data_IF_706917362538
#
_entry.id   IF_706917362538
#
_cell.length_a   1.000
_cell.length_b   1.000
_cell.length_c   1.000
_cell.angle_alpha   90.00
_cell.angle_beta   90.00
_cell.angle_gamma   90.00
#
_symmetry.space_group_name_H-M   'P 1'
#
loop_
_entity.id
_entity.type
_entity.pdbx_description
1 polymer ?
#
# COMPACT_ATOMS: atom_id res chain seq x y z
N UNK A 1 47.80 -19.21 -9.33
CA UNK A 1 46.40 -19.14 -8.09
C UNK A 1 46.38 -18.37 -7.09
N UNK A 2 45.85 -17.36 -7.04
CA UNK A 2 45.71 -16.26 -5.73
C UNK A 2 45.21 -16.42 -5.16
N UNK A 3 44.86 -16.29 -3.75
CA UNK A 3 44.03 -16.71 -2.74
C UNK A 3 43.69 -15.55 -1.65
N UNK A 4 42.15 -15.08 -2.62
CA UNK A 4 41.70 -13.62 -2.18
C UNK A 4 41.35 -13.49 -1.36
N UNK A 5 42.42 -12.54 -0.53
CA UNK A 5 41.34 -12.34 1.34
C UNK A 5 39.99 -11.23 1.09
N UNK A 6 39.00 -11.45 1.82
CA UNK A 6 38.06 -10.36 1.77
C UNK A 6 38.02 -8.89 1.11
N UNK A 7 39.50 -8.40 1.58
CA UNK A 7 39.77 -7.07 1.67
C UNK A 7 39.88 -6.63 -0.04
N UNK A 8 40.33 -7.51 -0.66
CA UNK A 8 40.79 -6.98 -2.18
C UNK A 8 39.86 -6.38 -3.28
N UNK A 9 38.43 -7.04 -2.91
CA UNK A 9 37.31 -6.69 -4.12
C UNK A 9 37.76 -5.06 -4.49
N UNK A 10 38.02 -4.16 -3.88
CA UNK A 10 38.11 -3.14 -4.76
C UNK A 10 39.48 -3.01 -5.63
N UNK A 11 40.28 -3.65 -5.43
CA UNK A 11 41.32 -3.36 -6.72
C UNK A 11 41.23 -4.41 -7.84
N UNK A 12 40.73 -5.52 -7.42
CA UNK A 12 39.86 -6.48 -8.68
C UNK A 12 39.18 -5.67 -9.09
N UNK A 13 37.73 -5.15 -8.94
CA UNK A 13 37.16 -4.07 -9.38
C UNK A 13 37.11 -2.94 -10.39
N UNK A 14 38.53 -2.28 -10.24
CA UNK A 14 39.31 -1.39 -10.88
C UNK A 14 40.04 -1.95 -12.28
N UNK A 15 40.65 -3.27 -12.21
CA UNK A 15 41.51 -3.98 -13.16
C UNK A 15 40.21 -4.46 -14.04
N UNK A 16 39.14 -5.11 -13.50
CA UNK A 16 38.30 -5.74 -14.68
C UNK A 16 37.79 -4.62 -15.16
N UNK A 17 37.35 -3.80 -14.46
CA UNK A 17 36.70 -2.78 -15.42
C UNK A 17 38.11 -1.52 -16.15
N UNK A 18 39.13 -1.79 -16.17
CA UNK A 18 39.96 -1.19 -17.08
C UNK A 18 40.48 -2.31 -18.15
N UNK A 19 40.18 -3.55 -18.03
CA UNK A 19 40.13 -4.79 -18.97
C UNK A 19 39.26 -4.30 -19.87
N UNK A 20 37.81 -4.35 -19.35
CA UNK A 20 36.58 -4.45 -20.06
C UNK A 20 36.87 -3.24 -20.96
N UNK A 21 37.20 -1.74 -20.75
CA UNK A 21 37.22 -0.60 -21.40
C UNK A 21 38.63 -1.01 -22.67
N UNK A 22 38.96 -1.70 -22.22
CA UNK A 22 40.01 -1.90 -23.33
C UNK A 22 39.90 -2.97 -24.62
N UNK A 23 39.53 -3.76 -24.25
CA UNK A 23 38.86 -4.62 -24.71
C UNK A 23 37.61 -4.21 -25.41
N UNK A 24 36.61 -3.53 -25.10
CA UNK A 24 35.68 -2.75 -25.79
C UNK A 24 36.55 -1.68 -26.86
N UNK A 25 37.83 -1.03 -26.43
CA UNK A 25 38.01 0.06 -27.24
C UNK A 25 38.93 -0.37 -28.52
N UNK A 26 39.73 -1.86 -28.39
CA UNK A 26 39.99 -2.49 -29.37
C UNK A 26 39.25 -3.28 -29.82
N UNK A 27 37.95 -3.28 -29.66
CA UNK A 27 37.35 -4.01 -30.62
C UNK A 27 36.31 -2.71 -31.51
N UNK A 28 36.60 -1.86 -30.97
CA UNK A 28 36.11 -0.24 -31.80
C UNK A 28 36.86 -0.04 -32.72
N UNK A 29 37.82 -0.69 -33.10
CA UNK A 29 38.95 -0.33 -34.43
C UNK A 29 39.51 0.95 -34.49
N UNK A 30 39.91 1.39 -33.56
CA UNK A 30 40.54 3.10 -33.66
C UNK A 30 41.94 2.97 -33.97
N UNK A 31 42.23 2.59 -35.50
CA UNK A 31 43.77 2.56 -35.11
C UNK A 31 44.16 3.54 -36.42
N UNK A 32 44.57 4.67 -35.79
CA UNK A 32 45.06 5.81 -37.22
C UNK A 32 43.04 6.95 -37.77
N UNK A 33 44.20 8.54 -37.85
CA UNK A 33 42.78 8.99 -38.58
C UNK A 33 42.68 8.79 -40.47
N UNK A 34 42.14 7.68 -40.70
CA UNK A 34 41.82 7.78 -42.41
C UNK A 34 40.78 9.00 -43.05
N UNK A 35 40.93 9.97 -43.27
CA UNK A 35 40.21 10.92 -44.21
C UNK A 35 39.23 10.03 -45.04
N UNK A 36 38.13 10.20 -44.90
CA UNK A 36 36.65 10.01 -45.10
C UNK A 36 36.53 11.00 -46.68
N UNK A 37 36.80 9.86 -47.85
CA UNK A 37 36.13 10.75 -48.64
C UNK A 37 34.90 10.68 -48.85
N UNK A 38 34.67 12.60 -49.31
CA UNK A 38 32.95 13.51 -49.13
C UNK A 38 32.11 13.16 -49.49
N UNK A 39 32.27 12.10 -50.16
CA UNK A 39 31.02 11.26 -50.75
C UNK A 39 30.17 9.94 -49.70
N UNK A 40 31.16 9.63 -48.66
CA UNK A 40 30.58 8.79 -47.60
C UNK A 40 30.18 9.75 -46.79
N UNK A 41 30.80 10.84 -46.42
CA UNK A 41 30.64 12.09 -45.06
C UNK A 41 28.91 12.43 -45.76
N UNK A 42 28.97 12.86 -46.94
CA UNK A 42 27.71 13.00 -47.37
C UNK A 42 26.00 11.85 -46.90
N UNK A 43 26.55 10.76 -47.36
CA UNK A 43 25.58 9.28 -47.07
C UNK A 43 25.79 9.25 -45.81
N UNK A 44 26.41 9.29 -44.51
CA UNK A 44 26.37 9.49 -43.36
C UNK A 44 26.11 10.43 -42.97
N UNK A 45 25.99 11.65 -43.51
CA UNK A 45 24.75 12.76 -43.14
C UNK A 45 23.13 12.81 -42.95
N UNK A 46 23.32 12.36 -44.32
CA UNK A 46 21.73 11.83 -44.66
C UNK A 46 20.84 10.84 -43.95
N UNK A 47 22.11 9.62 -43.75
CA UNK A 47 21.58 8.53 -42.51
C UNK A 47 21.53 8.89 -41.18
N UNK A 48 22.22 9.85 -41.25
CA UNK A 48 22.00 10.61 -39.26
C UNK A 48 20.56 11.33 -39.56
N UNK A 49 20.30 11.55 -40.59
CA UNK A 49 19.20 13.05 -41.02
C UNK A 49 17.88 12.24 -40.62
N UNK A 50 17.85 11.32 -41.66
CA UNK A 50 16.48 10.56 -41.12
C UNK A 50 16.78 9.27 -40.24
N UNK A 51 17.93 9.24 -39.55
CA UNK A 51 17.58 8.29 -38.15
C UNK A 51 17.15 9.10 -37.19
N UNK A 52 17.29 10.76 -37.44
CA UNK A 52 17.30 11.45 -36.40
C UNK A 52 15.48 12.13 -36.75
N UNK A 53 14.72 12.28 -37.96
CA UNK A 53 13.48 12.09 -37.94
C UNK A 53 12.45 11.04 -37.71
N UNK A 54 13.29 9.77 -37.67
CA UNK A 54 12.45 8.37 -37.12
C UNK A 54 12.54 8.89 -34.98
N UNK A 55 13.63 8.69 -34.70
CA UNK A 55 13.99 9.24 -33.77
C UNK A 55 12.51 10.65 -33.20
N UNK A 56 12.23 11.42 -33.97
CA UNK A 56 11.73 13.13 -33.53
C UNK A 56 10.30 12.02 -33.52
N UNK A 57 9.97 11.21 -34.79
CA UNK A 57 8.56 10.46 -34.71
C UNK A 57 8.03 9.33 -33.97
N UNK A 58 9.40 8.46 -33.60
CA UNK A 58 9.27 7.86 -32.25
C UNK A 58 9.24 8.37 -30.24
N UNK A 59 9.57 9.82 -30.55
CA UNK A 59 9.69 10.86 -29.54
C UNK A 59 8.11 11.09 -29.12
N UNK A 60 7.57 11.38 -30.55
CA UNK A 60 6.22 12.01 -30.20
C UNK A 60 4.88 10.94 -29.95
N UNK A 61 4.97 9.81 -30.65
CA UNK A 61 4.80 9.27 -30.76
C UNK A 61 4.51 7.94 -29.01
N UNK A 62 5.56 7.76 -28.33
CA UNK A 62 5.82 7.68 -27.44
C UNK A 62 5.13 8.67 -26.50
N UNK A 63 5.27 9.58 -26.60
CA UNK A 63 4.77 11.04 -25.70
C UNK A 63 3.16 10.89 -25.30
N UNK A 64 2.68 10.53 -26.98
CA UNK A 64 1.08 10.31 -26.96
C UNK A 64 0.77 9.24 -26.19
N UNK A 65 1.37 7.97 -26.59
CA UNK A 65 1.07 6.56 -25.39
C UNK A 65 1.19 6.97 -24.07
N UNK A 66 2.26 7.55 -23.30
CA UNK A 66 2.23 8.41 -22.28
C UNK A 66 0.79 9.03 -21.45
N UNK A 67 1.09 10.01 -22.48
CA UNK A 67 -0.53 10.89 -22.19
C UNK A 67 -1.85 10.27 -21.84
N UNK A 68 -1.83 9.06 -23.12
CA UNK A 68 -3.38 8.39 -22.83
C UNK A 68 -3.13 7.29 -21.34
N UNK A 69 -1.69 6.84 -21.17
CA UNK A 69 -1.91 5.61 -20.36
C UNK A 69 -1.64 6.53 -18.99
N UNK A 70 -1.69 8.29 -18.79
CA UNK A 70 -2.19 8.89 -17.75
C UNK A 70 -3.27 9.18 -17.37
N UNK A 71 -4.35 9.87 -18.58
CA UNK A 71 -5.59 9.75 -18.57
C UNK A 71 -6.53 8.11 -17.91
N UNK A 72 -5.44 7.20 -18.49
CA UNK A 72 -6.21 6.42 -17.83
C UNK A 72 -6.24 5.95 -16.25
N UNK A 73 -4.97 6.01 -16.03
CA UNK A 73 -4.76 6.31 -14.54
C UNK A 73 -5.18 7.28 -13.98
N UNK A 74 -5.74 8.13 -14.35
CA UNK A 74 -6.77 9.09 -13.56
C UNK A 74 -8.14 8.87 -13.64
N UNK A 75 -8.68 8.09 -14.33
CA UNK A 75 -10.02 7.12 -14.64
C UNK A 75 -9.82 6.35 -13.67
N UNK A 76 -8.97 5.67 -13.78
CA UNK A 76 -8.85 4.58 -12.54
C UNK A 76 -8.91 5.26 -10.96
N UNK A 77 -8.21 6.34 -10.78
CA UNK A 77 -8.43 6.55 -9.28
C UNK A 77 -9.69 7.02 -9.42
N UNK A 78 -10.26 8.34 -9.77
CA UNK A 78 -11.25 8.83 -9.83
C UNK A 78 -12.75 7.52 -9.64
N UNK A 79 -12.57 6.43 -10.19
CA UNK A 79 -13.07 5.67 -10.11
C UNK A 79 -13.62 4.66 -9.10
N UNK A 80 -11.76 4.59 -8.64
CA UNK A 80 -11.75 3.72 -7.23
C UNK A 80 -12.22 4.59 -6.21
N UNK A 81 -11.78 6.03 -5.98
CA UNK A 81 -12.33 6.87 -4.97
C UNK A 81 -14.26 7.12 -5.34
N UNK A 82 -14.66 6.81 -6.24
CA UNK A 82 -16.34 6.75 -6.34
C UNK A 82 -16.60 5.37 -5.70
N UNK A 83 -16.46 4.49 -5.62
CA UNK A 83 -16.07 3.36 -5.41
C UNK A 83 -16.11 3.04 -3.83
N UNK A 84 -14.99 3.71 -3.44
CA UNK A 84 -14.79 3.59 -2.02
C UNK A 84 -15.68 4.95 -1.04
N UNK A 85 -16.28 6.11 -1.88
CA UNK A 85 -17.17 7.12 -1.25
C UNK A 85 -18.46 6.12 -1.16
N UNK A 86 -18.85 5.54 -2.26
CA UNK A 86 -19.97 4.44 -2.15
C UNK A 86 -20.38 3.84 -1.21
N UNK A 87 -18.52 2.73 -0.97
CA UNK A 87 -19.07 1.42 0.02
C UNK A 87 -19.14 2.37 1.05
N UNK A 88 -18.41 3.17 1.55
CA UNK A 88 -18.42 3.83 2.93
C UNK A 88 -19.92 4.37 2.70
N UNK A 89 -20.37 4.76 2.32
CA UNK A 89 -21.84 5.94 2.59
C UNK A 89 -23.02 4.40 2.65
N UNK A 90 -22.40 3.55 1.96
CA UNK A 90 -23.41 2.07 2.17
C UNK A 90 -22.95 1.45 3.68
N UNK A 91 -22.21 1.18 3.70
CA UNK A 91 -21.70 1.14 5.34
C UNK A 91 -22.07 1.87 6.38
N UNK A 92 -22.14 3.48 5.93
CA UNK A 92 -22.33 3.95 7.14
C UNK A 92 -23.63 3.91 6.97
N UNK A 93 -24.81 3.71 6.53
CA UNK A 93 -26.13 3.85 6.20
C UNK A 93 -26.45 2.15 7.16
N UNK A 94 -25.60 1.37 7.14
CA UNK A 94 -25.81 -0.04 7.34
C UNK A 94 -25.64 -0.04 8.80
N UNK A 95 -24.65 0.55 9.53
CA UNK A 95 -24.07 0.86 10.87
C UNK A 95 -25.39 1.20 11.75
N UNK A 96 -25.78 0.27 11.76
CA UNK A 96 -26.76 0.51 13.26
C UNK A 96 -26.58 1.24 14.19
N UNK A 97 -26.90 2.22 14.17
CA UNK A 97 -27.02 3.40 15.42
C UNK A 97 -27.45 2.66 16.93
N UNK A 98 -26.76 2.32 17.60
CA UNK A 98 -26.52 1.64 18.69
C UNK A 98 -26.95 2.51 19.87
N UNK A 99 -28.13 2.60 20.02
CA UNK A 99 -28.32 3.93 21.41
C UNK A 99 -28.49 2.94 22.82
N UNK A 100 -27.24 3.16 23.41
CA UNK A 100 -27.22 2.62 24.80
C UNK A 100 -27.71 3.23 26.04
N UNK A 101 -28.69 2.64 26.88
CA UNK A 101 -29.50 3.61 28.02
C UNK A 101 -28.21 2.97 29.55
N UNK A 102 -28.08 4.47 30.25
CA UNK A 102 -27.64 4.15 31.67
C UNK A 102 -28.09 3.30 32.04
N UNK A 103 -27.49 1.97 32.75
CA UNK A 103 -27.40 0.96 33.87
C UNK A 103 -28.22 -0.60 32.48
N UNK A 104 -27.75 -0.52 31.28
CA UNK A 104 -28.03 -0.91 30.32
C UNK A 104 -27.00 -2.17 30.13
N UNK A 105 -27.09 -3.33 30.45
CA UNK A 105 -26.54 -4.81 30.34
C UNK A 105 -25.70 -4.79 28.78
N UNK A 106 -24.85 -4.94 28.56
CA UNK A 106 -23.77 -4.83 27.18
C UNK A 106 -23.16 -5.84 27.40
N UNK A 107 -22.72 -6.48 26.13
CA UNK A 107 -21.62 -7.60 25.80
C UNK A 107 -20.39 -6.84 25.12
N UNK A 108 -19.22 -7.34 25.98
CA UNK A 108 -18.11 -6.69 25.50
C UNK A 108 -17.25 -7.92 24.99
N UNK A 109 -16.93 -7.51 23.71
CA UNK A 109 -15.50 -8.93 22.70
C UNK A 109 -14.16 -8.18 23.31
N UNK A 110 -13.77 -8.91 24.04
CA UNK A 110 -11.96 -8.73 24.35
C UNK A 110 -11.48 -10.06 22.86
N UNK A 111 -10.78 -8.88 22.10
CA UNK A 111 -10.28 -9.76 21.09
C UNK A 111 -8.85 -10.21 21.28
N UNK A 112 -8.50 -9.92 22.41
CA UNK A 112 -6.44 -10.30 23.21
C UNK A 112 -7.03 -11.54 23.58
N UNK A 113 -7.85 -11.59 24.61
CA UNK A 113 -8.79 -12.59 25.47
C UNK A 113 -9.27 -13.84 25.08
N UNK A 114 -9.89 -13.60 23.51
CA UNK A 114 -11.21 -13.92 22.59
C UNK A 114 -11.72 -14.72 23.84
N UNK A 115 -12.28 -13.88 24.40
CA UNK A 115 -13.61 -13.77 25.35
C UNK A 115 -14.78 -12.65 25.38
N UNK A 116 -16.08 -12.94 26.27
CA UNK A 116 -17.00 -12.50 26.48
C UNK A 116 -17.16 -11.99 27.51
N UNK A 117 -17.40 -10.69 28.08
CA UNK A 117 -17.29 -10.10 29.24
C UNK A 117 -18.52 -9.53 29.12
N UNK A 118 -19.81 -9.49 30.27
CA UNK A 118 -20.82 -8.51 30.83
C UNK A 118 -20.46 -7.10 31.66
N UNK A 119 -20.66 -6.45 30.70
CA UNK A 119 -20.54 -5.05 31.52
C UNK A 119 -21.77 -4.37 31.95
N UNK A 120 -22.04 -3.23 32.48
CA UNK A 120 -23.44 -2.09 32.72
C UNK A 120 -22.69 -0.87 32.12
N UNK A 121 -23.30 0.03 31.52
CA UNK A 121 -23.28 1.14 30.80
C UNK A 121 -23.22 2.09 32.11
N UNK A 122 -22.60 2.61 32.29
CA UNK A 122 -22.35 4.32 33.92
C UNK A 122 -22.75 5.37 32.91
N UNK A 123 -22.17 5.57 31.97
CA UNK A 123 -22.40 6.73 30.99
C UNK A 123 -21.79 7.27 29.35
N UNK A 124 -22.58 7.75 29.15
CA UNK A 124 -21.96 8.02 27.38
C UNK A 124 -21.27 9.42 27.17
N UNK A 125 -20.11 9.50 27.05
CA UNK A 125 -19.81 10.29 26.52
C UNK A 125 -18.89 10.23 25.28
N UNK A 126 -19.97 11.72 24.36
CA UNK A 126 -19.62 11.79 22.73
C UNK A 126 -18.67 12.58 22.60
N UNK A 127 -17.64 11.83 22.29
CA UNK A 127 -16.53 13.05 21.74
C UNK A 127 -16.67 12.86 20.29
N UNK A 128 -16.18 14.07 19.63
CA UNK A 128 -16.31 14.83 17.94
C UNK A 128 -16.20 13.97 17.04
N UNK A 129 -15.60 12.57 17.07
CA UNK A 129 -15.34 11.60 16.52
C UNK A 129 -16.15 10.27 16.78
N UNK A 130 -16.42 9.98 17.91
CA UNK A 130 -16.52 9.14 18.67
C UNK A 130 -17.45 8.84 19.57
N UNK A 131 -18.52 8.03 20.04
CA UNK A 131 -19.03 7.56 20.92
C UNK A 131 -17.90 6.46 22.11
N UNK A 132 -17.64 7.17 22.68
CA UNK A 132 -17.01 6.62 24.33
C UNK A 132 -18.29 6.20 25.33
N UNK A 133 -18.02 5.09 25.33
CA UNK A 133 -19.31 4.92 26.41
C UNK A 133 -17.97 4.28 28.16
N UNK A 134 -18.32 4.88 28.89
CA UNK A 134 -18.00 4.19 30.59
C UNK A 134 -18.53 2.86 30.98
N UNK A 135 -18.03 2.02 31.05
CA UNK A 135 -18.66 0.45 31.49
C UNK A 135 -18.35 0.38 32.76
N UNK A 136 -19.10 -0.41 33.33
CA UNK A 136 -18.69 -1.43 34.79
C UNK A 136 -18.82 -2.71 34.46
N UNK A 137 -17.48 -3.70 35.08
CA UNK A 137 -17.33 -4.94 34.69
C UNK A 137 -18.24 -5.71 35.86
N UNK A 138 -19.37 -6.14 35.33
CA UNK A 138 -20.11 -7.28 36.77
C UNK A 138 -18.90 -7.95 37.02
N UNK A 139 -17.79 -8.64 36.90
CA UNK A 139 -17.19 -9.74 37.68
C UNK A 139 -16.27 -9.32 38.76
N UNK A 140 -15.74 -7.77 37.97
CA UNK A 140 -14.24 -7.46 38.92
C UNK A 140 -14.84 -5.52 39.24
N UNK A 141 -15.92 -5.47 39.21
CA UNK A 141 -16.55 -4.04 39.58
C UNK A 141 -15.47 -3.15 39.20
N UNK A 142 -14.83 -3.30 38.42
CA UNK A 142 -13.81 -2.05 37.68
C UNK A 142 -14.31 -1.72 36.73
N UNK A 143 -14.46 -0.59 36.64
CA UNK A 143 -14.78 0.81 35.43
C UNK A 143 -13.57 0.73 34.67
N UNK A 144 -14.25 1.27 33.29
CA UNK A 144 -12.89 1.44 31.92
C UNK A 144 -14.16 2.30 30.72
N UNK A 145 -13.21 3.00 29.76
CA UNK A 145 -13.95 3.42 28.89
C UNK A 145 -13.85 2.65 27.65
N UNK A 146 -14.59 2.56 26.77
CA UNK A 146 -14.65 1.63 25.37
C UNK A 146 -15.43 2.51 24.26
N UNK A 147 -14.97 1.84 23.17
CA UNK A 147 -15.91 2.49 21.50
C UNK A 147 -16.97 1.74 21.92
N UNK A 148 -18.14 2.51 21.52
CA UNK A 148 -19.38 1.81 21.11
C UNK A 148 -19.15 0.77 20.33
N UNK A 149 -18.50 0.82 19.42
CA UNK A 149 -18.58 -0.20 18.14
C UNK A 149 -17.98 -1.71 18.47
N UNK A 150 -17.26 -1.40 19.96
CA UNK A 150 -16.76 -3.23 20.68
C UNK A 150 -17.88 -3.58 21.44
N UNK A 151 -19.42 -2.98 21.30
CA UNK A 151 -20.54 -3.17 22.40
C UNK A 151 -21.18 -3.85 21.67
N UNK A 152 -22.14 -5.07 21.90
CA UNK A 152 -23.10 -5.58 21.39
C UNK A 152 -24.54 -5.49 22.54
N UNK A 153 -25.64 -5.01 22.16
CA UNK A 153 -26.72 -5.21 23.05
C UNK A 153 -26.79 -6.60 23.77
N UNK A 154 -27.18 -6.64 24.88
CA UNK A 154 -27.42 -7.78 25.55
C UNK A 154 -29.07 -8.04 25.49
N UNK A 155 -29.51 -9.11 25.07
CA UNK A 155 -31.14 -9.37 24.98
C UNK A 155 -31.20 -10.51 26.10
N UNK A 156 -31.71 -10.51 27.00
CA UNK A 156 -32.05 -11.22 27.80
C UNK A 156 -32.03 -12.93 27.60
N UNK A 157 -33.04 -12.95 26.28
CA UNK A 157 -33.63 -13.98 26.24
C UNK A 157 -32.25 -15.15 25.20
N UNK A 158 -31.27 -14.37 25.03
CA UNK A 158 -29.86 -15.27 24.34
C UNK A 158 -29.20 -15.88 25.63
N UNK A 159 -28.96 -14.80 26.97
CA UNK A 159 -28.23 -14.49 28.07
C UNK A 159 -28.56 -16.10 28.72
N UNK A 160 -29.50 -16.44 29.08
CA UNK A 160 -30.41 -16.95 29.57
C UNK A 160 -29.94 -18.53 28.72
N UNK A 161 -29.89 -18.64 27.28
CA UNK A 161 -29.54 -20.04 27.05
C UNK A 161 -27.93 -20.13 27.23
N UNK A 162 -26.90 -18.91 27.14
CA UNK A 162 -25.56 -19.10 27.31
C UNK A 162 -25.10 -19.77 28.63
N UNK A 163 -25.89 -18.66 29.83
CA UNK A 163 -25.59 -19.21 31.24
C UNK A 163 -25.95 -21.08 31.24
N UNK A 164 -27.30 -21.27 30.75
CA UNK A 164 -27.24 -23.13 30.61
C UNK A 164 -26.21 -23.57 30.02
N UNK A 165 -26.16 -22.95 28.85
CA UNK A 165 -24.40 -24.02 28.01
C UNK A 165 -23.43 -23.88 28.49
N UNK A 166 -23.47 -22.54 29.39
CA UNK A 166 -21.70 -22.63 30.19
C UNK A 166 -22.11 -23.74 31.52
N UNK A 167 -23.25 -23.58 32.10
CA UNK A 167 -22.86 -24.64 33.39
C UNK A 167 -23.26 -26.37 33.01
N UNK A 168 -23.47 -26.48 31.69
CA UNK A 168 -23.72 -27.84 31.42
C UNK A 168 -22.56 -28.65 31.13
N UNK A 169 -21.06 -27.86 30.94
CA UNK A 169 -19.94 -28.60 30.76
C UNK A 169 -18.98 -28.30 32.24
#
# INVERSE_FOLDING_TARGET
MVNPSRKDWSRLLKDDLWAHRTTYWTLLGMSDPCHLPVGIEHRAYWAVKQSNMAYNQAGKERKLQLQELEEFRLEAYENSRIYKKKVKQFHDQQILRKEFRVGQKVLLFNSRLSSLQVSSVLDEMSHLLSLIFSLMDESTNNTFQVNGNQLKILHEGRYRQWERWKASH
#
